data_IF_797236755705
#
_entry.id   IF_797236755705
#
_cell.length_a   1.000
_cell.length_b   1.000
_cell.length_c   1.000
_cell.angle_alpha   90.00
_cell.angle_beta   90.00
_cell.angle_gamma   90.00
#
_symmetry.space_group_name_H-M   'P 1'
#
loop_
_entity.id
_entity.type
_entity.pdbx_description
1 polymer ?
#
# COMPACT_ATOMS: atom_id res chain seq x y z
N UNK A 1 -2.45 -9.85 -20.39
CA UNK A 1 -2.43 -9.58 -18.77
C UNK A 1 -2.59 -8.08 -18.55
N UNK A 2 -2.85 -7.99 -17.24
CA UNK A 2 -3.02 -6.28 -16.90
C UNK A 2 -2.41 -6.51 -15.50
N UNK A 3 -2.13 -5.29 -15.11
CA UNK A 3 -1.09 -5.18 -13.66
C UNK A 3 -2.15 -5.28 -12.49
N UNK A 4 -2.29 -5.28 -11.05
CA UNK A 4 -2.82 -5.42 -10.26
C UNK A 4 -2.45 -4.67 -9.20
N UNK A 5 -3.08 -3.28 -9.05
CA UNK A 5 -2.65 -2.48 -7.87
C UNK A 5 -3.89 -2.96 -6.90
N UNK A 6 -2.99 -3.10 -5.52
CA UNK A 6 -3.93 -3.79 -4.23
C UNK A 6 -4.30 -2.63 -2.98
N UNK A 7 -5.19 -2.39 -2.24
CA UNK A 7 -4.96 -1.58 -1.16
C UNK A 7 -5.42 -2.19 -0.25
N UNK A 8 -5.71 -2.33 1.10
CA UNK A 8 -6.29 -3.16 1.75
C UNK A 8 -6.09 -2.70 3.26
N UNK A 9 -7.25 -3.65 3.96
CA UNK A 9 -7.03 -3.16 5.30
C UNK A 9 -6.09 -3.85 6.21
N UNK A 10 -6.28 -3.37 7.37
CA UNK A 10 -4.59 -4.31 8.29
C UNK A 10 -5.70 -5.15 8.90
N UNK A 11 -4.86 -6.52 8.47
CA UNK A 11 -5.27 -7.36 9.12
C UNK A 11 -6.20 -8.21 8.41
N UNK A 12 -6.75 -7.74 7.53
CA UNK A 12 -7.70 -8.50 5.91
C UNK A 12 -7.13 -9.35 5.35
N UNK A 13 -6.04 -9.68 5.22
CA UNK A 13 -4.81 -10.85 4.56
C UNK A 13 -4.76 -10.45 3.06
N UNK A 14 -4.99 -8.95 2.89
CA UNK A 14 -4.71 -8.66 1.41
C UNK A 14 -3.38 -9.14 0.96
N UNK A 15 -2.41 -9.25 1.51
CA UNK A 15 -0.99 -9.80 1.38
C UNK A 15 -0.76 -11.30 1.24
N UNK A 16 -1.83 -12.44 1.74
CA UNK A 16 -2.20 -13.31 1.68
C UNK A 16 -2.48 -13.89 0.31
N UNK A 17 -3.58 -12.89 0.02
CA UNK A 17 -4.40 -13.00 -1.05
C UNK A 17 -3.30 -12.42 -2.57
N UNK A 18 -2.57 -11.20 -2.30
CA UNK A 18 -1.76 -10.88 -3.48
C UNK A 18 -1.13 -12.16 -3.40
N UNK A 19 -0.14 -13.00 -2.86
CA UNK A 19 0.84 -13.87 -3.05
C UNK A 19 -0.03 -15.15 -3.47
N UNK A 20 -0.88 -15.72 -2.97
CA UNK A 20 -2.19 -16.22 -4.21
C UNK A 20 -2.45 -16.24 -5.71
N UNK A 21 -2.37 -14.94 -5.70
CA UNK A 21 -2.97 -14.67 -6.83
C UNK A 21 -1.31 -14.45 -7.73
N UNK A 22 -0.50 -14.09 -7.80
CA UNK A 22 1.02 -14.11 -7.75
C UNK A 22 1.89 -15.37 -7.94
N UNK A 23 1.34 -16.64 -7.57
CA UNK A 23 1.39 -17.96 -7.57
C UNK A 23 0.54 -18.52 -8.48
N UNK A 24 -0.88 -18.04 -8.78
CA UNK A 24 -1.75 -18.77 -9.74
C UNK A 24 -1.47 -18.37 -11.36
N UNK A 25 -1.07 -16.90 -11.29
CA UNK A 25 -0.46 -15.71 -12.38
C UNK A 25 0.92 -16.27 -12.94
N UNK A 26 1.74 -16.39 -12.30
CA UNK A 26 2.93 -16.94 -12.14
C UNK A 26 4.36 -15.25 -12.52
N UNK A 27 2.94 -13.92 -12.12
CA UNK A 27 3.59 -12.76 -12.05
C UNK A 27 4.55 -12.07 -10.98
N UNK A 28 5.56 -10.94 -10.98
CA UNK A 28 5.96 -10.77 -9.67
C UNK A 28 4.90 -10.04 -9.12
N UNK A 29 4.86 -10.01 -7.62
CA UNK A 29 4.83 -9.47 -6.18
C UNK A 29 5.50 -8.14 -5.31
N UNK A 30 4.86 -7.33 -5.36
CA UNK A 30 5.56 -6.29 -5.03
C UNK A 30 5.09 -5.46 -4.09
N UNK A 31 5.58 -5.49 -2.77
CA UNK A 31 4.98 -4.98 -1.22
C UNK A 31 5.87 -3.68 -1.06
N UNK A 32 6.10 -3.47 0.38
CA UNK A 32 6.62 -2.56 1.03
C UNK A 32 8.50 -2.54 0.83
N UNK A 33 8.84 -3.63 0.19
CA UNK A 33 10.19 -3.88 -0.50
C UNK A 33 10.15 -2.86 -1.26
N UNK A 34 9.59 -2.20 -2.55
CA UNK A 34 9.48 -0.75 -3.35
C UNK A 34 10.13 0.05 -2.70
N UNK A 35 9.66 0.80 -1.77
CA UNK A 35 10.47 1.64 -1.28
C UNK A 35 12.21 1.76 -1.30
N UNK A 36 12.95 0.40 -1.08
CA UNK A 36 14.28 -0.17 -0.67
C UNK A 36 14.60 -0.55 -1.79
N UNK A 37 13.65 -0.53 -2.47
CA UNK A 37 14.37 -1.17 -4.24
C UNK A 37 14.41 -0.01 -4.94
N UNK A 38 14.01 1.19 -4.48
CA UNK A 38 13.73 2.50 -5.29
C UNK A 38 14.74 2.93 -4.84
N UNK A 39 15.29 3.14 -3.57
CA UNK A 39 16.02 3.94 -2.79
C UNK A 39 17.84 3.58 -3.33
N UNK A 40 18.04 1.85 -3.63
CA UNK A 40 19.26 1.30 -3.99
C UNK A 40 19.14 1.79 -5.14
N UNK A 41 18.01 1.70 -5.80
CA UNK A 41 18.41 1.69 -7.90
C UNK A 41 18.73 3.22 -8.10
N UNK A 42 18.25 4.47 -6.91
CA UNK A 42 18.58 6.01 -7.66
C UNK A 42 19.10 6.37 -6.42
N UNK A 43 20.29 6.31 -5.70
CA UNK A 43 20.66 6.00 -4.91
C UNK A 43 20.65 7.11 -3.41
N UNK A 44 19.85 6.84 -3.33
CA UNK A 44 18.99 7.61 -2.36
C UNK A 44 19.10 7.07 -0.70
N UNK A 45 19.35 7.59 0.46
CA UNK A 45 19.69 7.38 1.64
C UNK A 45 18.81 6.44 2.07
N UNK A 46 18.95 5.02 2.49
CA UNK A 46 17.81 4.12 2.86
C UNK A 46 17.21 4.90 4.60
N UNK A 47 18.14 5.28 5.08
CA UNK A 47 17.41 5.73 7.14
C UNK A 47 16.30 6.79 6.53
N UNK A 48 17.03 7.61 5.56
CA UNK A 48 15.72 9.04 5.00
C UNK A 48 14.48 8.07 4.75
N UNK A 49 14.42 7.10 3.73
CA UNK A 49 13.60 6.19 3.27
C UNK A 49 12.94 5.88 4.38
N UNK A 50 12.85 5.39 5.36
CA UNK A 50 12.29 4.81 6.39
C UNK A 50 11.13 5.63 7.22
N UNK A 51 11.65 6.97 6.80
CA UNK A 51 10.86 7.49 7.94
C UNK A 51 9.68 7.88 6.99
N UNK A 52 9.31 7.15 5.45
CA UNK A 52 8.53 7.92 4.62
C UNK A 52 7.85 6.85 3.92
N UNK A 53 8.17 5.90 5.10
CA UNK A 53 7.09 4.61 4.61
C UNK A 53 6.07 4.76 5.31
N UNK A 54 4.33 4.32 4.93
CA UNK A 54 3.36 4.67 5.49
C UNK A 54 3.34 4.63 7.34
N UNK A 55 4.60 4.06 7.78
CA UNK A 55 4.56 4.37 9.11
C UNK A 55 5.20 6.07 9.76
N UNK A 56 5.77 6.72 8.73
CA UNK A 56 6.41 7.92 9.53
C UNK A 56 5.60 8.74 8.58
N UNK A 57 4.90 8.90 7.34
CA UNK A 57 4.28 10.03 7.16
C UNK A 57 3.15 10.97 8.20
N UNK A 58 2.58 10.01 9.03
CA UNK A 58 1.60 10.81 10.43
C UNK A 58 2.70 11.56 11.04
N UNK A 59 3.67 10.61 11.87
CA UNK A 59 4.67 11.82 12.26
C UNK A 59 5.37 12.97 11.68
N UNK A 60 5.73 12.97 10.31
CA UNK A 60 6.00 13.74 9.12
C UNK A 60 5.24 15.04 9.58
N UNK A 61 3.59 14.79 9.05
CA UNK A 61 2.63 15.67 8.69
C UNK A 61 2.13 16.60 10.04
N UNK A 62 2.23 15.76 11.16
CA UNK A 62 2.20 16.86 12.33
C UNK A 62 3.60 17.57 12.36
N UNK A 63 4.91 17.46 12.27
CA UNK A 63 5.96 18.13 12.40
C UNK A 63 5.77 19.26 11.58
N UNK A 64 4.91 18.87 10.24
CA UNK A 64 4.99 19.63 9.70
C UNK A 64 3.68 21.00 9.64
N UNK A 65 2.81 20.67 10.39
CA UNK A 65 2.02 21.12 10.66
C UNK A 65 2.33 22.63 12.04
N UNK A 66 3.27 21.48 12.70
CA UNK A 66 3.74 22.32 13.83
C UNK A 66 4.92 23.50 14.13
N UNK A 67 5.65 23.16 12.72
CA UNK A 67 6.80 24.22 12.66
C UNK A 67 6.76 25.08 11.49
N UNK A 68 5.22 25.05 10.96
CA UNK A 68 4.85 26.28 9.60
C UNK A 68 6.42 26.57 9.21
N UNK A 69 6.12 26.37 7.95
CA UNK A 69 7.06 27.21 7.21
C UNK A 69 8.55 27.10 7.34
N UNK A 70 9.08 27.63 8.70
CA UNK A 70 9.78 28.53 8.74
C UNK A 70 11.20 27.87 9.22
N UNK A 71 11.11 26.76 9.54
CA UNK A 71 12.21 25.80 10.39
C UNK A 71 13.20 24.66 9.74
N UNK A 72 13.08 24.90 8.29
CA UNK A 72 13.83 23.71 7.44
C UNK A 72 14.89 24.19 6.85
N UNK A 73 16.28 24.88 7.84
CA UNK A 73 17.24 25.41 7.43
C UNK A 73 18.22 23.88 7.65
N UNK A 74 18.23 23.03 7.88
CA UNK A 74 19.04 22.19 8.02
C UNK A 74 19.04 20.76 6.48
N UNK A 75 19.84 20.52 6.64
CA UNK A 75 20.30 19.39 5.48
C UNK A 75 19.25 18.29 5.78
N UNK A 76 17.92 18.08 5.58
CA UNK A 76 17.47 16.99 5.36
C UNK A 76 17.77 16.80 3.52
N UNK A 77 18.60 15.99 2.95
CA UNK A 77 18.81 15.23 1.66
C UNK A 77 17.79 14.48 0.76
N UNK A 78 16.69 14.23 1.34
CA UNK A 78 15.51 14.01 1.01
C UNK A 78 13.97 14.59 1.10
N UNK A 79 13.36 14.86 0.24
CA UNK A 79 11.89 15.47 1.11
C UNK A 79 10.73 14.01 0.82
N UNK A 80 9.88 13.88 1.38
CA UNK A 80 8.57 12.70 1.13
C UNK A 80 8.27 12.55 -0.16
N UNK A 81 8.74 13.63 -1.07
CA UNK A 81 8.23 14.03 -2.27
C UNK A 81 9.26 13.46 -3.20
N UNK A 82 10.09 13.42 -2.49
CA UNK A 82 11.35 12.66 -3.84
C UNK A 82 11.70 11.38 -3.18
N UNK A 83 11.36 10.76 -2.33
CA UNK A 83 11.31 9.57 -1.76
C UNK A 83 9.82 8.87 -2.42
N UNK A 84 8.41 9.89 -2.94
CA UNK A 84 7.93 9.04 -3.25
C UNK A 84 7.91 9.20 -4.91
N UNK A 85 8.42 10.35 -5.38
CA UNK A 85 8.81 10.36 -7.02
C UNK A 85 9.64 8.63 -7.47
N UNK A 86 10.67 8.66 -6.30
CA UNK A 86 11.74 7.49 -6.71
C UNK A 86 10.88 6.38 -7.04
N UNK A 87 9.89 6.38 -5.94
CA UNK A 87 9.24 4.85 -5.52
C UNK A 87 8.06 4.96 -6.85
N UNK A 88 7.44 6.29 -7.49
CA UNK A 88 6.51 6.03 -8.26
C UNK A 88 7.17 5.86 -9.55
N UNK A 89 8.41 6.48 -9.77
CA UNK A 89 9.44 6.47 -10.99
C UNK A 89 9.61 5.03 -11.25
N UNK A 90 9.89 3.62 -10.14
CA UNK A 90 9.82 2.47 -9.74
C UNK A 90 8.70 1.64 -10.27
N UNK A 91 7.40 1.71 -9.68
CA UNK A 91 6.56 1.07 -9.78
C UNK A 91 5.95 1.42 -11.40
N UNK A 92 6.18 2.55 -12.18
CA UNK A 92 5.64 3.29 -13.50
C UNK A 92 6.55 1.84 -14.25
N UNK A 93 7.84 1.87 -14.06
CA UNK A 93 8.89 1.46 -15.02
C UNK A 93 8.86 -0.47 -15.01
N UNK A 94 8.46 -0.95 -13.62
CA UNK A 94 7.65 -2.07 -13.43
C UNK A 94 6.54 -2.74 -13.91
N UNK A 95 5.83 -1.44 -13.68
CA UNK A 95 4.00 -1.96 -14.66
C UNK A 95 4.59 -2.25 -16.10
N UNK A 96 5.52 -1.36 -16.63
CA UNK A 96 5.49 -0.97 -17.86
C UNK A 96 5.92 -2.09 -18.98
N UNK A 97 7.37 -2.93 -18.23
CA UNK A 97 7.79 -3.78 -18.51
C UNK A 97 7.18 -5.24 -18.56
N UNK A 98 6.51 -5.48 -17.27
CA UNK A 98 5.68 -6.80 -17.16
C UNK A 98 4.55 -6.66 -16.61
N UNK A 99 3.19 -7.54 -16.88
CA UNK A 99 2.33 -7.69 -15.36
C UNK A 99 2.65 -8.19 -14.33
N UNK A 100 1.98 -7.12 -13.25
CA UNK A 100 2.74 -7.33 -11.83
C UNK A 100 2.09 -7.16 -10.65
N UNK A 101 1.49 -7.78 -9.68
CA UNK A 101 0.74 -7.24 -8.45
C UNK A 101 1.65 -6.03 -7.72
N UNK A 102 1.24 -4.89 -7.31
CA UNK A 102 1.57 -4.18 -6.57
C UNK A 102 0.86 -4.04 -5.15
N UNK A 103 1.19 -4.02 -3.65
CA UNK A 103 0.45 -3.98 -2.80
C UNK A 103 0.67 -2.48 -2.21
N UNK A 104 -0.12 -1.57 -2.01
CA UNK A 104 -0.09 -0.07 -1.57
C UNK A 104 0.26 0.75 -2.18
N UNK A 105 0.94 1.31 -1.21
CA UNK A 105 1.98 2.91 -2.22
C UNK A 105 1.10 3.58 -2.97
N UNK A 106 0.08 3.52 -2.87
CA UNK A 106 -0.74 4.33 -3.91
C UNK A 106 -0.41 3.85 -5.60
N UNK A 107 -0.04 2.33 -5.52
CA UNK A 107 0.02 2.01 -7.29
C UNK A 107 -1.12 2.21 -7.98
N UNK A 108 -2.42 2.33 -7.09
CA UNK A 108 -3.40 2.26 -8.40
C UNK A 108 -3.65 3.52 -9.04
N UNK A 109 -3.25 4.40 -8.11
CA UNK A 109 -2.87 6.25 -8.18
C UNK A 109 -2.20 6.31 -9.69
N UNK A 110 -0.68 6.09 -8.97
CA UNK A 110 0.54 6.12 -10.42
C UNK A 110 -0.22 5.48 -11.72
N UNK A 111 -0.78 4.12 -11.37
CA UNK A 111 -0.99 3.43 -12.44
C UNK A 111 -1.94 4.31 -13.81
N UNK A 112 -3.26 4.59 -12.89
CA UNK A 112 -4.21 5.69 -13.61
C UNK A 112 -3.61 7.24 -14.45
N UNK A 113 -2.74 7.80 -13.40
CA UNK A 113 -2.21 9.04 -13.54
C UNK A 113 -1.05 9.50 -14.34
N UNK A 114 0.22 8.34 -13.81
CA UNK A 114 1.40 8.51 -14.52
C UNK A 114 1.88 7.32 -15.46
N UNK A 115 1.89 6.34 -15.17
CA UNK A 115 2.37 5.18 -15.75
C UNK A 115 1.24 4.97 -17.28
N UNK A 116 0.06 5.27 -16.83
CA UNK A 116 -1.32 4.88 -18.45
C UNK A 116 -1.03 3.66 -18.67
N UNK A 117 -0.93 2.12 -17.70
CA UNK A 117 -0.70 0.78 -18.11
C UNK A 117 -2.58 0.48 -18.05
N UNK A 118 -2.86 -0.50 -18.33
CA UNK A 118 -3.87 -1.13 -18.34
C UNK A 118 -3.90 -1.98 -17.07
N UNK A 119 -4.83 -1.62 -15.74
CA UNK A 119 -4.46 -2.22 -14.72
C UNK A 119 -5.77 -2.33 -14.23
N UNK A 120 -6.12 -3.57 -12.80
CA UNK A 120 -6.93 -3.71 -12.03
C UNK A 120 -6.78 -2.93 -10.37
N UNK A 121 -7.80 -2.23 -10.09
CA UNK A 121 -7.56 -1.48 -8.81
C UNK A 121 -8.42 -2.01 -7.77
N UNK A 122 -7.91 -2.94 -6.76
CA UNK A 122 -8.82 -3.28 -6.16
C UNK A 122 -8.45 -2.96 -4.17
N UNK A 123 -9.57 -3.19 -3.52
CA UNK A 123 -9.48 -3.29 -2.47
C UNK A 123 -9.97 -4.10 -1.39
N UNK A 124 -9.02 -4.85 -0.86
CA UNK A 124 -9.50 -5.91 0.26
C UNK A 124 -9.79 -5.48 2.06
N UNK A 125 -10.82 -5.84 2.17
CA UNK A 125 -11.19 -5.57 3.55
C UNK A 125 -11.75 -6.91 4.10
N UNK A 126 -12.00 -6.52 5.58
CA UNK A 126 -12.57 -7.85 6.90
C UNK A 126 -13.57 -7.03 7.19
N UNK A 127 -15.20 -7.86 7.15
CA UNK A 127 -16.04 -7.12 7.88
C UNK A 127 -15.82 -7.73 9.36
N UNK A 128 -15.40 -9.01 9.92
CA UNK A 128 -15.23 -9.60 10.95
C UNK A 128 -14.11 -8.93 11.83
N UNK A 129 -14.16 -7.85 12.41
CA UNK A 129 -12.70 -7.51 13.71
C UNK A 129 -11.94 -8.56 14.12
N UNK A 130 -13.08 -9.41 14.84
CA UNK A 130 -12.13 -10.48 15.60
C UNK A 130 -11.25 -11.21 14.18
N UNK A 131 -11.56 -11.29 13.19
CA UNK A 131 -10.50 -12.10 12.47
C UNK A 131 -9.62 -11.25 12.16
N UNK A 132 -9.28 -9.96 11.80
CA UNK A 132 -8.54 -9.08 11.72
C UNK A 132 -7.45 -9.51 13.01
N UNK A 133 -8.35 -9.18 14.21
CA UNK A 133 -7.89 -9.61 15.03
C UNK A 133 -6.50 -10.48 15.70
N UNK A 134 -7.87 -11.92 15.16
CA UNK A 134 -6.44 -12.98 15.40
C UNK A 134 -5.50 -13.03 14.35
N UNK A 135 -5.63 -12.81 13.20
CA UNK A 135 -4.54 -12.75 12.44
C UNK A 135 -3.58 -11.72 12.80
N UNK A 136 -3.78 -10.62 13.22
CA UNK A 136 -2.44 -9.32 13.97
C UNK A 136 -1.71 -10.24 15.51
N UNK A 137 -2.42 -10.74 16.11
CA UNK A 137 -1.83 -11.51 17.01
C UNK A 137 -1.21 -12.55 16.31
N UNK A 138 -1.39 -13.74 15.15
CA UNK A 138 -0.56 -14.64 14.66
C UNK A 138 0.43 -13.82 13.98
N UNK A 139 0.40 -13.26 13.15
CA UNK A 139 1.04 -12.32 12.17
C UNK A 139 2.32 -11.78 12.88
N UNK A 140 2.03 -10.66 13.91
CA UNK A 140 2.52 -9.47 14.29
C UNK A 140 3.22 -9.90 15.63
N UNK A 141 2.19 -10.46 16.06
CA UNK A 141 2.96 -10.88 17.51
C UNK A 141 1.98 -10.20 18.94
N UNK A 142 0.69 -9.11 18.07
CA UNK A 142 0.08 -8.55 18.95
C UNK A 142 -0.46 -8.63 20.37
N UNK A 143 -0.66 -8.36 21.74
CA UNK A 143 -1.24 -8.84 22.59
C UNK A 143 -2.99 -8.47 22.33
N UNK A 144 -3.88 -9.65 22.38
CA UNK A 144 -5.20 -9.21 22.12
C UNK A 144 -5.67 -7.48 22.57
N UNK A 145 -5.56 -7.05 23.86
CA UNK A 145 -5.47 -5.77 24.34
C UNK A 145 -5.32 -5.03 23.65
N UNK A 146 -4.57 -5.01 23.06
CA UNK A 146 -3.49 -3.81 21.68
C UNK A 146 -4.22 -4.17 20.79
N UNK A 147 -4.72 -5.40 20.04
CA UNK A 147 -4.59 -5.70 18.45
C UNK A 147 -5.36 -4.31 18.08
N UNK A 148 -6.64 -4.39 18.95
CA UNK A 148 -7.83 -3.61 17.59
C UNK A 148 -7.25 -2.00 17.42
N UNK A 149 -6.46 -1.18 18.80
CA UNK A 149 -5.86 -0.23 18.53
C UNK A 149 -4.90 -0.09 17.55
N UNK A 150 -3.91 -1.17 17.46
CA UNK A 150 -2.97 -1.55 16.56
C UNK A 150 -3.57 -1.06 15.30
N UNK A 151 -4.29 -2.14 15.16
CA UNK A 151 -5.00 -2.24 13.70
C UNK A 151 -5.43 -0.76 13.21
N UNK A 152 -6.15 0.12 13.71
CA UNK A 152 -6.56 1.28 13.10
C UNK A 152 -5.78 2.80 13.55
N UNK A 153 -4.69 2.46 14.18
CA UNK A 153 -3.21 2.82 13.98
C UNK A 153 -3.05 2.46 12.46
N UNK A 154 -2.38 1.36 11.93
CA UNK A 154 -2.57 0.86 10.57
C UNK A 154 -3.38 1.30 9.55
N UNK A 155 -4.30 0.61 9.75
CA UNK A 155 -5.30 2.05 8.75
C UNK A 155 -5.07 3.31 8.61
N UNK A 156 -5.22 4.23 9.58
CA UNK A 156 -5.00 5.28 9.85
C UNK A 156 -3.75 5.89 8.65
N UNK A 157 -2.34 4.87 9.16
CA UNK A 157 -1.49 5.25 9.04
C UNK A 157 -1.59 5.41 7.05
N UNK A 158 -2.34 4.32 6.39
CA UNK A 158 -2.60 4.33 5.08
C UNK A 158 -3.46 5.16 4.41
N UNK A 159 -4.34 5.56 5.21
CA UNK A 159 -5.63 6.43 4.77
C UNK A 159 -4.79 8.05 4.83
N UNK A 160 -3.99 7.86 6.02
CA UNK A 160 -3.20 9.33 5.76
C UNK A 160 -1.97 9.83 4.73
N UNK A 161 -1.65 8.92 4.67
CA UNK A 161 -0.39 7.98 3.37
C UNK A 161 -1.30 8.51 1.90
N UNK A 162 -2.23 7.82 1.90
CA UNK A 162 -3.37 7.96 0.41
C UNK A 162 -3.30 9.40 0.16
N UNK A 163 -4.23 9.96 1.27
CA UNK A 163 -4.66 11.32 1.23
C UNK A 163 -3.65 11.93 0.76
N UNK A 164 -2.13 11.86 1.60
CA UNK A 164 -1.43 12.70 1.35
C UNK A 164 -0.87 13.21 0.00
N UNK A 165 -0.25 11.81 -0.58
CA UNK A 165 -0.19 11.80 -1.95
C UNK A 165 -1.24 11.98 -3.13
N UNK A 166 -2.02 11.69 -2.97
CA UNK A 166 -3.33 10.97 -4.20
C UNK A 166 -4.18 11.86 -4.10
N UNK A 167 -4.37 12.84 -2.70
CA UNK A 167 -5.62 13.44 -2.51
C UNK A 167 -7.19 12.89 -2.58
N UNK A 168 -7.42 11.38 -2.78
CA UNK A 168 -7.66 10.33 -2.96
C UNK A 168 -8.24 10.00 -1.48
N UNK A 169 -9.83 9.49 -1.58
CA UNK A 169 -9.99 9.03 -0.14
C UNK A 169 -9.92 7.50 -0.17
N UNK A 170 -9.38 6.64 0.83
CA UNK A 170 -8.85 5.36 0.72
C UNK A 170 -9.88 4.62 1.36
N UNK A 171 -10.30 3.51 0.98
CA UNK A 171 -11.13 2.81 1.12
C UNK A 171 -12.38 3.22 0.33
N UNK A 172 -12.76 4.74 -0.05
CA UNK A 172 -14.21 5.09 -0.89
C UNK A 172 -14.12 4.07 -2.38
N UNK A 173 -15.36 3.97 -2.66
CA UNK A 173 -15.70 2.49 -3.23
C UNK A 173 -15.77 3.13 -5.01
N UNK A 174 -15.64 4.67 -5.08
CA UNK A 174 -15.22 4.89 -6.51
C UNK A 174 -13.81 4.97 -7.05
N UNK A 175 -13.25 4.49 -5.70
CA UNK A 175 -11.73 4.81 -6.36
C UNK A 175 -11.06 2.92 -7.12
N UNK A 176 -12.24 2.44 -6.81
CA UNK A 176 -11.71 0.81 -6.98
C UNK A 176 -12.77 0.07 -8.33
N UNK A 177 -11.79 -0.61 -8.48
CA UNK A 177 -13.03 -1.58 -9.57
C UNK A 177 -13.22 -2.43 -9.05
N UNK A 178 -12.92 -3.33 -7.93
CA UNK A 178 -13.61 -4.42 -7.24
C UNK A 178 -12.96 -4.20 -5.62
N UNK A 179 -14.09 -4.40 -4.85
CA UNK A 179 -13.86 -4.29 -3.62
C UNK A 179 -14.00 -5.74 -2.92
N UNK A 180 -13.19 -6.51 -2.29
CA UNK A 180 -13.70 -7.55 -1.62
C UNK A 180 -13.42 -7.99 -0.19
N UNK A 181 -14.25 -8.64 0.53
CA UNK A 181 -14.37 -9.13 1.55
C UNK A 181 -13.85 -10.53 2.15
N UNK A 182 -12.53 -10.92 2.50
CA UNK A 182 -12.18 -11.58 3.38
C UNK A 182 -12.78 -12.55 4.15
N UNK A 183 -13.94 -11.95 5.04
CA UNK A 183 -13.96 -12.53 6.11
C UNK A 183 -15.66 -13.38 5.19
N UNK A 184 -16.20 -12.90 4.13
CA UNK A 184 -17.19 -13.90 3.52
C UNK A 184 -16.47 -14.45 2.69
N UNK A 185 -15.06 -14.52 1.51
CA UNK A 185 -14.95 -15.32 0.88
C UNK A 185 -13.73 -16.35 1.26
N UNK A 186 -13.31 -16.02 2.09
CA UNK A 186 -12.10 -16.26 2.69
C UNK A 186 -11.08 -15.52 1.64
N UNK A 187 -9.42 -16.39 1.69
CA UNK A 187 -8.62 -15.92 1.10
C UNK A 187 -8.39 -16.71 -0.36
N UNK A 188 -8.62 -17.35 -0.61
CA UNK A 188 -8.39 -18.03 -1.66
C UNK A 188 -9.80 -17.71 -2.81
N UNK A 189 -11.11 -17.54 -1.51
CA UNK A 189 -11.93 -17.37 -2.77
C UNK A 189 -12.04 -15.64 -3.36
N UNK A 190 -11.30 -15.05 -2.51
CA UNK A 190 -10.99 -13.68 -2.93
C UNK A 190 -10.42 -13.34 -4.33
N UNK A 191 -9.24 -14.30 -4.36
CA UNK A 191 -8.44 -14.58 -5.07
C UNK A 191 -8.94 -14.86 -6.22
N UNK A 192 -10.04 -16.19 -6.38
CA UNK A 192 -10.07 -15.86 -7.25
C UNK A 192 -11.47 -14.99 -8.14
N UNK A 193 -12.20 -14.43 -7.15
CA UNK A 193 -12.59 -13.19 -7.59
C UNK A 193 -11.98 -12.08 -8.40
N UNK A 194 -11.05 -12.07 -7.93
CA UNK A 194 -9.88 -11.15 -8.57
C UNK A 194 -9.62 -11.85 -9.82
N UNK A 195 -8.81 -12.93 -9.37
CA UNK A 195 -8.85 -13.39 -10.84
C UNK A 195 -10.17 -13.10 -12.31
N UNK A 196 -11.05 -13.58 -11.74
CA UNK A 196 -12.21 -13.74 -13.03
C UNK A 196 -12.82 -12.17 -13.00
N UNK A 197 -12.56 -10.87 -12.36
CA UNK A 197 -12.54 -9.95 -12.59
C UNK A 197 -11.51 -9.58 -13.60
N UNK A 198 -10.00 -9.91 -13.99
CA UNK A 198 -9.02 -10.11 -15.02
C UNK A 198 -9.95 -9.82 -16.54
N UNK A 199 -10.85 -10.96 -16.56
CA UNK A 199 -10.99 -11.41 -17.98
C UNK A 199 -10.25 -13.18 -18.38
#
# INVERSE_FOLDING_TARGET
>A
MQNIAIDREYGSGGRKVAKIISSKLGIPFYDGNLLFMAARERGINLGTMELYDEKGVGSILHDFALLGNAAYGGTINSTPFEAYSAMSGLIQDLAKRSPSIFLGRCAGHIMKTQAQVPYLHVFIYASDIQERIRRVMEVDGVEESKAESFIRKKDNQRRNYNKFFTQETWGERGNYDLMVNTSSFGYDGAAELILKAMG
#
